data_IF_213205910281
#
_entry.id   IF_213205910281
#
_cell.length_a   1.000
_cell.length_b   1.000
_cell.length_c   1.000
_cell.angle_alpha   90.00
_cell.angle_beta   90.00
_cell.angle_gamma   90.00
#
_symmetry.space_group_name_H-M   'P 1'
#
loop_
_entity.id
_entity.type
_entity.pdbx_description
1 polymer ?
#
# COMPACT_ATOMS: atom_id res chain seq x y z
N UNK A 1 4.68 16.75 8.08
CA UNK A 1 3.98 15.96 7.83
C UNK A 1 3.31 15.04 8.83
N UNK A 2 2.71 13.97 8.45
CA UNK A 2 2.11 12.88 9.31
C UNK A 2 3.12 11.90 9.18
N UNK A 3 4.07 11.22 10.52
CA UNK A 3 4.98 10.37 10.47
C UNK A 3 4.80 9.14 10.74
N UNK A 4 3.23 9.41 11.39
CA UNK A 4 2.66 7.66 12.00
C UNK A 4 2.86 6.18 10.87
N UNK A 5 2.50 5.51 11.29
CA UNK A 5 1.65 4.06 10.45
C UNK A 5 0.62 4.10 9.35
N UNK A 6 1.06 3.83 8.47
CA UNK A 6 0.14 4.05 7.61
C UNK A 6 -0.10 2.15 7.28
N UNK A 7 -1.01 1.71 6.89
CA UNK A 7 -1.52 0.28 6.17
C UNK A 7 -2.81 0.28 5.29
N UNK A 8 -2.66 -0.81 3.93
CA UNK A 8 -3.21 -1.03 3.13
C UNK A 8 -4.23 -1.56 3.98
N UNK A 9 -5.98 -1.52 4.22
CA UNK A 9 -6.67 -1.93 4.96
C UNK A 9 -7.19 -3.03 4.20
N UNK A 10 -7.91 -3.64 3.36
CA UNK A 10 -8.35 -4.56 2.80
C UNK A 10 -8.08 -4.56 1.40
N UNK A 11 -8.02 -5.75 1.10
CA UNK A 11 -7.64 -6.19 -0.60
C UNK A 11 -8.62 -7.00 -1.00
N UNK A 12 -8.26 -7.61 -2.15
CA UNK A 12 -9.59 -8.44 -3.14
C UNK A 12 -8.10 -9.93 -2.83
N UNK A 13 -8.99 -11.09 -2.57
CA UNK A 13 -8.45 -12.46 -3.50
C UNK A 13 -7.79 -12.41 -4.88
N UNK A 14 -6.87 -11.99 -5.27
CA UNK A 14 -5.96 -12.71 -6.35
C UNK A 14 -5.12 -13.87 -6.23
N UNK A 15 -4.93 -14.50 -7.31
CA UNK A 15 -3.76 -15.69 -7.37
C UNK A 15 -4.26 -16.54 -6.78
N UNK A 16 -5.67 -16.60 -6.79
CA UNK A 16 -5.70 -18.26 -6.27
C UNK A 16 -5.79 -18.78 -4.83
N UNK A 17 -5.61 -17.37 -3.69
CA UNK A 17 -5.51 -17.37 -2.36
C UNK A 17 -7.03 -17.57 -1.93
N UNK A 18 -7.19 -18.77 -0.46
CA UNK A 18 -8.09 -18.98 -0.07
C UNK A 18 -8.12 -18.20 1.73
N UNK A 19 -7.88 -16.50 1.57
CA UNK A 19 -8.28 -15.89 3.15
C UNK A 19 -9.66 -15.71 3.81
N UNK A 20 -8.95 -15.19 4.41
CA UNK A 20 -10.47 -14.41 5.37
C UNK A 20 -10.82 -13.16 4.36
N UNK A 21 -12.03 -13.20 4.15
CA UNK A 21 -12.41 -12.28 3.21
C UNK A 21 -11.50 -10.95 3.56
N UNK A 22 -10.99 -10.09 2.59
CA UNK A 22 -10.59 -8.40 2.24
C UNK A 22 -8.94 -8.64 3.31
N UNK A 23 -8.89 -9.89 3.89
CA UNK A 23 -7.88 -10.05 4.02
C UNK A 23 -6.33 -11.00 3.70
N UNK A 24 -6.92 -10.99 2.18
CA UNK A 24 -5.69 -11.45 1.07
C UNK A 24 -4.68 -11.24 1.47
N UNK A 25 -3.28 -11.93 1.18
CA UNK A 25 -1.67 -11.04 1.41
C UNK A 25 -1.48 -10.16 -0.06
N UNK A 26 -1.73 -11.22 -1.56
CA UNK A 26 -1.48 -10.06 -2.56
C UNK A 26 -1.86 -9.01 -2.56
N UNK A 27 -2.84 -8.68 -2.92
CA UNK A 27 -3.66 -7.25 -3.02
C UNK A 27 -3.08 -6.39 -1.87
N UNK A 28 -3.03 -6.91 -0.73
CA UNK A 28 -2.42 -5.97 -0.13
C UNK A 28 -1.26 -5.41 0.09
N UNK A 29 -0.37 -6.51 -0.22
CA UNK A 29 0.86 -6.27 -0.55
C UNK A 29 1.03 -5.00 -1.29
N UNK A 30 0.25 -5.47 -3.01
CA UNK A 30 0.21 -4.10 -4.01
C UNK A 30 -0.12 -2.82 -3.27
N UNK A 31 -1.19 -2.82 -2.44
CA UNK A 31 -1.54 -1.63 -2.15
C UNK A 31 -0.25 -1.59 -1.02
N UNK A 32 0.50 -1.66 -0.44
CA UNK A 32 1.33 -1.22 0.34
C UNK A 32 2.47 -0.79 -0.54
N UNK A 33 2.84 -1.08 -1.65
CA UNK A 33 3.77 -0.69 -2.30
C UNK A 33 3.28 0.08 -3.34
N UNK A 34 2.27 0.31 -3.46
CA UNK A 34 1.45 1.46 -4.28
C UNK A 34 1.47 2.55 -3.54
N UNK A 35 1.21 3.18 -1.87
CA UNK A 35 1.14 3.63 -0.86
C UNK A 35 2.91 4.30 -1.26
N UNK A 36 3.48 3.31 -0.61
CA UNK A 36 5.01 3.61 -0.76
C UNK A 36 5.29 4.08 -1.87
N UNK A 37 5.15 4.12 -3.42
CA UNK A 37 5.45 4.58 -4.11
C UNK A 37 4.97 6.06 -4.22
N UNK A 38 3.76 6.19 -3.91
CA UNK A 38 3.29 7.61 -4.05
C UNK A 38 3.93 8.66 -3.13
N UNK A 39 4.26 8.00 -1.75
CA UNK A 39 4.87 8.56 -0.74
C UNK A 39 5.97 9.31 -1.24
N UNK A 40 6.85 8.22 -2.05
CA UNK A 40 8.53 8.66 -2.17
C UNK A 40 8.52 9.28 -3.51
N UNK A 41 7.55 9.60 -4.46
CA UNK A 41 7.20 10.23 -5.54
C UNK A 41 7.34 12.06 -5.00
N UNK A 42 5.71 11.97 -4.08
CA UNK A 42 5.51 13.28 -3.46
C UNK A 42 6.59 13.91 -2.58
N UNK A 43 8.07 13.30 -2.04
CA UNK A 43 8.84 13.92 -1.12
C UNK A 43 9.94 14.22 -2.32
N UNK A 44 10.18 13.56 -2.95
CA UNK A 44 11.11 13.67 -4.08
C UNK A 44 11.02 15.14 -4.83
N UNK A 45 9.82 15.10 -5.04
CA UNK A 45 9.11 16.40 -6.09
C UNK A 45 9.45 17.58 -4.78
N UNK A 46 8.77 17.71 -3.56
CA UNK A 46 9.06 18.39 -2.43
C UNK A 46 10.39 19.05 -2.79
N UNK A 47 11.26 17.72 -2.82
CA UNK A 47 12.89 17.68 -2.32
C UNK A 47 13.36 18.76 -3.98
N UNK A 48 13.03 18.84 -4.58
CA UNK A 48 13.57 18.98 -6.11
C UNK A 48 13.31 20.81 -6.71
N UNK A 49 12.14 21.42 -5.39
CA UNK A 49 11.72 23.09 -5.02
C UNK A 49 12.61 23.47 -4.09
#
# INVERSE_FOLDING_TARGET
GYDGPVRPDHGRAIWGEKPMPGYGLYDRALGSQYILGLYDAIVRENCRN
#
